data_IF_837999345750
#
_entry.id   IF_837999345750
#
_cell.length_a   1.000
_cell.length_b   1.000
_cell.length_c   1.000
_cell.angle_alpha   90.00
_cell.angle_beta   90.00
_cell.angle_gamma   90.00
#
_symmetry.space_group_name_H-M   'P 1'
#
loop_
_entity.id
_entity.type
_entity.pdbx_description
1 polymer ?
#
# COMPACT_ATOMS: atom_id res chain seq x y z
N UNK A 1 10.24 9.15 6.79
CA UNK A 1 10.97 9.79 5.83
C UNK A 1 9.84 10.65 5.04
N UNK A 2 8.71 9.66 4.77
CA UNK A 2 7.83 10.53 4.10
C UNK A 2 7.39 11.33 4.29
N UNK A 3 6.83 11.45 5.89
CA UNK A 3 5.96 12.50 6.48
C UNK A 3 6.99 13.52 7.18
N UNK A 4 8.64 13.38 6.80
CA UNK A 4 9.29 14.21 7.01
C UNK A 4 9.63 15.28 5.72
N UNK A 5 9.70 14.94 4.78
CA UNK A 5 9.50 15.69 3.86
C UNK A 5 8.57 16.33 3.01
N UNK A 6 7.64 16.48 3.62
CA UNK A 6 6.28 16.92 3.50
C UNK A 6 6.23 18.15 4.69
N UNK A 7 7.00 18.13 5.47
CA UNK A 7 7.14 18.94 6.74
C UNK A 7 8.18 19.50 6.22
N UNK A 8 9.01 19.18 5.49
CA UNK A 8 10.57 19.73 4.70
C UNK A 8 9.55 21.14 4.05
N UNK A 9 8.62 20.62 2.91
CA UNK A 9 7.60 21.53 2.34
C UNK A 9 6.87 22.39 2.82
N UNK A 10 6.59 21.78 3.59
CA UNK A 10 5.20 22.88 4.78
C UNK A 10 5.95 24.07 5.29
N UNK A 11 6.74 23.22 5.65
CA UNK A 11 7.93 24.20 6.87
C UNK A 11 8.59 25.06 5.98
N UNK A 12 9.00 25.07 4.89
CA UNK A 12 9.99 25.67 4.22
C UNK A 12 11.28 25.35 4.78
N UNK A 13 11.31 23.91 5.31
CA UNK A 13 12.55 23.31 5.55
C UNK A 13 13.63 22.28 5.08
N UNK A 14 14.89 21.98 5.71
CA UNK A 14 15.18 20.75 4.73
C UNK A 14 15.85 20.18 5.63
N UNK A 15 15.44 18.99 6.31
CA UNK A 15 15.91 18.46 7.35
C UNK A 15 16.04 16.80 6.65
N UNK A 16 14.72 16.36 6.01
CA UNK A 16 14.63 14.94 5.58
C UNK A 16 16.01 14.57 4.93
N UNK A 17 16.45 15.26 3.92
CA UNK A 17 17.59 14.83 3.21
C UNK A 17 19.08 14.74 4.41
N UNK A 18 19.11 15.16 5.44
CA UNK A 18 20.45 15.03 6.19
C UNK A 18 19.90 13.48 7.26
N UNK A 19 18.94 13.43 7.55
CA UNK A 19 18.00 12.39 8.17
C UNK A 19 18.23 10.95 7.55
N UNK A 20 18.01 11.47 6.22
CA UNK A 20 18.43 10.17 5.30
C UNK A 20 19.39 9.62 5.16
N UNK A 21 20.63 10.84 4.61
CA UNK A 21 21.95 9.96 4.56
C UNK A 21 22.05 9.49 6.36
N UNK A 22 21.95 9.93 7.15
CA UNK A 22 22.52 9.43 8.67
C UNK A 22 21.95 7.98 8.87
N UNK A 23 20.32 7.95 7.81
CA UNK A 23 19.68 6.86 8.00
C UNK A 23 20.08 5.52 7.37
N UNK A 24 20.44 5.68 6.04
CA UNK A 24 21.11 4.79 4.99
C UNK A 24 22.53 4.32 5.44
N UNK A 25 23.09 5.33 6.27
CA UNK A 25 24.53 4.89 6.63
C UNK A 25 24.60 3.88 7.90
N UNK A 26 23.78 4.40 9.03
CA UNK A 26 23.26 3.59 9.63
C UNK A 26 22.67 1.78 9.26
N UNK A 27 21.98 2.09 8.65
CA UNK A 27 21.35 1.03 7.46
C UNK A 27 22.64 -0.09 7.09
N UNK A 28 23.63 0.84 6.54
CA UNK A 28 24.66 -0.10 6.12
C UNK A 28 25.99 -0.24 7.04
N UNK A 29 25.99 0.20 7.97
CA UNK A 29 26.41 -0.20 9.30
C UNK A 29 26.07 -1.49 9.79
N UNK A 30 24.78 -1.25 10.03
CA UNK A 30 24.27 -2.90 10.49
C UNK A 30 23.83 -3.79 10.15
N UNK A 31 24.18 -3.59 8.44
CA UNK A 31 23.57 -5.00 7.48
C UNK A 31 22.24 -4.88 7.83
N UNK A 32 22.07 -3.79 7.70
CA UNK A 32 20.00 -4.10 7.31
C UNK A 32 19.80 -4.61 5.90
N UNK A 33 20.57 -5.04 5.30
CA UNK A 33 19.94 -5.49 4.20
C UNK A 33 21.08 -6.75 4.31
N UNK A 34 20.09 -8.09 3.38
CA UNK A 34 20.69 -9.35 3.11
C UNK A 34 21.29 -9.60 1.89
N UNK A 35 22.28 -10.39 1.24
CA UNK A 35 22.30 -10.35 0.09
C UNK A 35 21.36 -11.39 -0.93
N UNK A 36 20.67 -11.88 0.09
CA UNK A 36 19.26 -11.80 -0.64
C UNK A 36 18.21 -11.31 -1.20
N UNK A 37 18.28 -9.69 -0.59
CA UNK A 37 17.93 -8.99 -1.10
C UNK A 37 16.60 -8.62 0.46
N UNK A 38 16.26 -9.07 1.17
CA UNK A 38 15.84 -9.09 2.01
C UNK A 38 16.67 -7.86 3.09
N UNK A 39 15.64 -6.89 3.33
CA UNK A 39 15.47 -6.17 5.04
C UNK A 39 16.32 -7.41 6.09
N UNK A 40 17.06 -7.15 6.63
CA UNK A 40 17.92 -8.07 7.72
C UNK A 40 16.31 -9.29 8.32
N UNK A 41 16.84 -10.66 8.32
CA UNK A 41 16.45 -11.81 8.66
C UNK A 41 15.24 -11.59 10.13
N UNK A 42 14.94 -10.77 10.57
CA UNK A 42 14.01 -11.15 11.48
C UNK A 42 12.79 -10.27 10.83
N UNK A 43 12.66 -9.81 9.31
CA UNK A 43 11.36 -9.17 8.44
C UNK A 43 10.97 -10.33 7.95
N UNK A 44 10.18 -10.94 8.38
CA UNK A 44 9.11 -12.10 7.28
C UNK A 44 9.05 -11.08 6.20
N UNK A 45 8.81 -11.89 5.51
CA UNK A 45 8.09 -11.63 3.53
C UNK A 45 7.32 -10.57 4.03
N UNK A 46 5.82 -10.60 4.45
CA UNK A 46 4.99 -9.53 4.74
C UNK A 46 5.90 -8.06 5.19
N UNK A 47 6.67 -7.94 6.08
CA UNK A 47 7.04 -6.48 6.31
C UNK A 47 8.14 -5.96 5.23
N UNK A 48 8.87 -6.81 4.32
CA UNK A 48 9.77 -6.42 3.02
C UNK A 48 8.68 -6.20 2.31
N UNK A 49 7.37 -6.51 1.87
CA UNK A 49 6.39 -6.03 1.21
C UNK A 49 6.01 -4.63 2.06
N UNK A 50 5.42 -3.98 2.96
CA UNK A 50 5.29 -2.60 3.54
C UNK A 50 6.05 -1.80 3.15
N UNK A 51 7.73 -2.35 3.53
CA UNK A 51 8.84 -1.62 3.52
C UNK A 51 8.93 -1.27 1.94
N UNK A 52 9.17 -2.30 1.37
CA UNK A 52 9.49 -1.79 -0.08
C UNK A 52 8.18 -0.72 -0.86
N UNK A 53 6.86 -1.15 -0.25
CA UNK A 53 5.78 0.11 -0.62
C UNK A 53 6.53 1.45 -0.43
N UNK A 54 6.76 1.50 0.87
CA UNK A 54 6.96 3.14 1.56
C UNK A 54 7.72 3.67 0.73
N UNK A 55 9.22 2.39 1.11
CA UNK A 55 10.05 2.97 0.62
C UNK A 55 10.81 3.27 -0.86
N UNK A 56 10.08 2.90 -1.83
CA UNK A 56 9.92 3.45 -3.04
C UNK A 56 9.93 4.92 -3.42
N UNK A 57 9.13 5.53 -2.28
CA UNK A 57 8.70 7.04 -1.74
C UNK A 57 10.68 7.24 -2.25
N UNK A 58 11.11 7.38 -1.46
CA UNK A 58 12.61 8.06 -0.97
C UNK A 58 14.00 7.19 -1.39
N UNK A 59 14.15 5.80 -1.87
CA UNK A 59 14.77 5.34 -2.10
C UNK A 59 14.57 3.87 -3.28
N UNK A 60 13.94 4.31 -4.14
CA UNK A 60 13.28 3.10 -5.12
C UNK A 60 14.27 2.27 -5.81
N UNK A 61 15.54 2.41 -5.87
CA UNK A 61 16.20 1.16 -6.56
C UNK A 61 16.05 0.11 -5.60
N UNK A 62 16.38 0.15 -4.29
CA UNK A 62 16.59 -0.54 -3.62
C UNK A 62 15.00 -1.02 -2.88
N UNK A 63 13.84 -0.14 -3.22
CA UNK A 63 12.66 -0.82 -3.21
C UNK A 63 12.59 -1.67 -3.86
N UNK A 64 12.78 -1.93 -5.64
CA UNK A 64 12.77 -2.57 -6.36
C UNK A 64 13.30 -3.67 -6.46
N UNK A 65 14.47 -3.48 -5.88
CA UNK A 65 15.36 -5.13 -5.62
C UNK A 65 14.44 -5.60 -4.59
N UNK A 66 14.00 -5.26 -3.34
CA UNK A 66 13.39 -5.65 -2.31
C UNK A 66 12.05 -6.33 -3.15
N UNK A 67 11.14 -5.80 -3.42
CA UNK A 67 10.32 -6.45 -4.56
C UNK A 67 10.59 -7.53 -5.45
N UNK A 68 11.57 -7.43 -6.69
CA UNK A 68 11.75 -8.68 -7.11
C UNK A 68 12.49 -9.64 -6.46
N UNK A 69 12.81 -9.73 -5.20
CA UNK A 69 12.75 -10.63 -3.99
C UNK A 69 12.05 -11.48 -3.45
N UNK A 70 11.48 -10.56 -2.94
CA UNK A 70 9.99 -11.17 -1.79
C UNK A 70 8.76 -11.14 -2.51
N UNK A 71 8.56 -11.07 -4.05
CA UNK A 71 7.02 -11.10 -4.65
C UNK A 71 6.85 -12.57 -4.61
N UNK A 72 7.72 -13.54 -4.77
CA UNK A 72 7.33 -14.70 -5.24
C UNK A 72 7.16 -15.11 -3.68
N UNK A 73 8.01 -15.02 -2.67
CA UNK A 73 7.73 -15.53 -1.04
C UNK A 73 6.44 -14.84 -0.94
N UNK A 74 6.12 -13.72 -1.17
CA UNK A 74 4.51 -12.98 -0.84
C UNK A 74 3.71 -13.73 -1.02
N UNK A 75 3.89 -14.59 -2.45
CA UNK A 75 2.74 -14.97 -3.39
C UNK A 75 2.26 -16.11 -2.63
N UNK A 76 3.53 -17.27 -2.51
CA UNK A 76 3.35 -18.18 -2.06
C UNK A 76 2.85 -18.23 -0.33
N UNK A 77 3.30 -17.45 0.59
CA UNK A 77 2.19 -16.98 1.76
C UNK A 77 0.66 -16.51 1.39
N UNK A 78 0.56 -15.98 0.23
CA UNK A 78 -0.86 -15.66 -0.02
C UNK A 78 -1.82 -17.11 -0.53
N UNK A 79 -1.28 -17.45 -1.64
CA UNK A 79 -1.80 -18.85 -2.58
C UNK A 79 -0.69 -19.66 -2.45
N UNK A 80 -0.66 -20.29 -1.26
CA UNK A 80 0.25 -21.63 -0.69
C UNK A 80 -0.36 -22.75 -1.65
N UNK A 81 0.25 -23.13 -2.64
CA UNK A 81 0.24 -24.30 -3.89
C UNK A 81 0.11 -25.36 -3.23
N UNK A 82 -0.65 -26.51 -3.51
CA UNK A 82 -1.16 -27.62 -2.84
C UNK A 82 0.23 -28.24 -2.47
N UNK A 83 1.47 -28.01 -3.01
CA UNK A 83 2.65 -28.77 -2.59
C UNK A 83 2.48 -28.81 -1.36
N UNK A 84 2.32 -30.17 -0.66
CA UNK A 84 3.03 -31.18 0.22
C UNK A 84 4.41 -30.11 0.92
N UNK A 85 4.75 -29.22 0.63
CA UNK A 85 6.20 -29.14 0.62
C UNK A 85 6.65 -26.93 1.63
N UNK A 86 4.91 -27.19 1.94
CA UNK A 86 5.34 -25.86 3.14
C UNK A 86 5.59 -26.27 4.46
N UNK A 87 6.02 -27.80 4.55
CA UNK A 87 6.77 -28.25 5.41
C UNK A 87 8.26 -27.74 5.54
N UNK A 88 8.62 -28.52 4.33
CA UNK A 88 10.12 -28.24 4.08
C UNK A 88 10.59 -26.44 4.02
N UNK A 89 9.74 -25.48 3.26
CA UNK A 89 10.16 -24.13 3.98
C UNK A 89 10.29 -23.20 5.06
N UNK A 90 9.32 -24.06 6.03
CA UNK A 90 9.13 -24.00 7.21
C UNK A 90 10.24 -24.60 8.42
N UNK A 91 10.82 -25.65 8.16
CA UNK A 91 11.84 -26.33 8.79
C UNK A 91 13.28 -25.33 8.96
N UNK A 92 13.73 -24.76 7.83
CA UNK A 92 14.55 -24.12 7.63
C UNK A 92 14.83 -22.84 8.14
N UNK A 93 13.56 -21.87 8.67
CA UNK A 93 13.23 -21.22 9.57
C UNK A 93 13.43 -21.60 10.88
N UNK A 94 12.72 -22.69 11.30
CA UNK A 94 12.32 -22.78 12.63
C UNK A 94 13.70 -22.98 13.33
N UNK A 95 14.81 -23.11 12.83
CA UNK A 95 15.77 -23.13 13.67
C UNK A 95 16.72 -22.02 14.46
N UNK A 96 15.70 -20.96 13.79
CA UNK A 96 16.09 -19.92 14.45
C UNK A 96 15.27 -18.86 15.91
N UNK A 97 14.75 -19.27 16.77
CA UNK A 97 14.50 -18.11 17.74
C UNK A 97 12.82 -17.96 16.91
N UNK A 98 11.95 -18.97 18.15
CA UNK A 98 10.46 -18.88 18.06
C UNK A 98 10.33 -17.76 18.94
N UNK A 99 10.26 -16.23 18.58
CA UNK A 99 9.28 -15.16 18.80
C UNK A 99 8.06 -15.94 18.61
N UNK A 100 7.31 -16.08 20.07
CA UNK A 100 5.55 -16.61 19.47
C UNK A 100 5.08 -15.14 18.35
N UNK A 101 4.73 -15.92 17.82
CA UNK A 101 4.30 -14.72 16.33
C UNK A 101 2.98 -14.20 16.83
N UNK A 102 2.83 -13.39 17.41
CA UNK A 102 1.12 -12.90 17.93
C UNK A 102 0.54 -11.83 16.56
N UNK A 103 0.03 -12.33 16.00
CA UNK A 103 -0.51 -11.44 15.12
C UNK A 103 -0.15 -11.56 13.48
N UNK A 104 -0.68 -12.40 12.92
CA UNK A 104 -0.66 -12.58 11.93
C UNK A 104 -0.69 -11.12 10.55
N UNK A 105 0.63 -10.94 10.30
CA UNK A 105 0.68 -9.33 9.89
C UNK A 105 -0.02 -9.75 8.66
N UNK A 106 -0.70 -8.25 7.65
CA UNK A 106 -1.77 -8.28 7.21
C UNK A 106 -1.25 -8.35 5.79
N UNK A 107 -0.59 -9.71 5.24
CA UNK A 107 0.17 -9.41 4.09
C UNK A 107 -0.65 -9.47 2.93
N UNK A 108 -2.04 -9.41 2.80
CA UNK A 108 -2.96 -9.30 1.66
C UNK A 108 -3.09 -7.99 1.60
N UNK A 109 -2.70 -6.73 2.45
CA UNK A 109 -2.66 -5.74 2.54
C UNK A 109 -1.36 -4.94 2.09
N UNK A 110 -0.44 -4.97 2.44
CA UNK A 110 0.79 -5.17 2.22
C UNK A 110 1.49 -5.47 0.74
N UNK A 111 0.75 -6.71 0.45
CA UNK A 111 1.27 -7.02 -1.07
C UNK A 111 0.21 -6.59 -1.95
N UNK A 112 -1.07 -6.11 -1.85
CA UNK A 112 -1.75 -4.59 -2.61
C UNK A 112 -0.98 -3.47 -2.59
N UNK A 113 -0.84 -2.73 -1.50
CA UNK A 113 0.27 -1.40 -1.43
C UNK A 113 1.67 -2.12 -2.17
N UNK A 114 2.55 -2.96 -2.15
CA UNK A 114 3.62 -2.82 -2.80
C UNK A 114 3.46 -3.51 -4.31
N UNK A 115 2.80 -4.34 -4.39
CA UNK A 115 2.40 -4.28 -6.08
C UNK A 115 1.94 -3.03 -6.93
N UNK A 116 0.70 -2.10 -6.06
CA UNK A 116 0.19 -0.95 -6.27
C UNK A 116 1.48 0.02 -7.01
N UNK A 117 2.57 0.12 -6.19
CA UNK A 117 3.83 0.89 -5.91
C UNK A 117 5.23 0.39 -7.06
N UNK A 118 5.36 -1.17 -7.32
CA UNK A 118 6.30 -1.46 -7.35
C UNK A 118 6.33 -2.38 -8.87
N UNK A 119 5.06 -2.94 -8.88
CA UNK A 119 4.30 -4.27 -9.99
C UNK A 119 3.42 -3.70 -11.19
N UNK A 120 3.68 -4.17 -12.16
CA UNK A 120 3.08 -3.73 -13.16
C UNK A 120 1.40 -4.17 -13.24
N UNK A 121 0.42 -3.07 -13.75
CA UNK A 121 -0.88 -2.85 -13.79
C UNK A 121 -1.61 -3.75 -13.77
N UNK A 122 -0.72 -5.04 -14.80
CA UNK A 122 -1.76 -6.58 -14.82
C UNK A 122 -1.13 -7.42 -14.20
N UNK A 123 0.01 -7.46 -13.27
CA UNK A 123 -0.02 -7.94 -12.09
C UNK A 123 -0.95 -7.47 -10.65
N UNK A 124 -0.94 -6.10 -10.77
CA UNK A 124 -2.29 -5.48 -9.79
C UNK A 124 -3.60 -6.17 -10.15
N UNK A 125 -3.68 -5.83 -11.17
CA UNK A 125 -5.06 -6.46 -11.58
C UNK A 125 -5.20 -7.54 -11.56
N UNK A 126 -4.58 -8.99 -11.94
CA UNK A 126 -4.55 -10.08 -11.21
C UNK A 126 -4.68 -10.23 -9.98
N UNK A 127 -3.87 -10.05 -9.15
CA UNK A 127 -3.74 -9.63 -7.77
C UNK A 127 -5.30 -9.18 -7.48
N UNK A 128 -5.51 -8.63 -7.72
CA UNK A 128 -7.30 -7.70 -6.86
C UNK A 128 -8.62 -8.71 -7.82
N UNK A 129 -8.02 -9.12 -8.50
CA UNK A 129 -9.19 -10.45 -8.80
C UNK A 129 -9.03 -11.39 -8.49
N UNK A 130 -8.19 -11.86 -7.64
CA UNK A 130 -8.01 -12.54 -7.01
C UNK A 130 -8.50 -12.54 -5.54
N UNK A 131 -8.37 -11.56 -4.99
CA UNK A 131 -8.86 -11.01 -3.78
C UNK A 131 -10.24 -10.82 -3.79
N UNK A 132 -10.86 -9.90 -5.08
CA UNK A 132 -12.46 -10.28 -5.07
C UNK A 132 -12.91 -11.51 -5.27
N UNK A 133 -12.33 -13.02 -5.77
CA UNK A 133 -12.87 -13.75 -5.72
C UNK A 133 -12.98 -14.89 -4.44
N UNK A 134 -12.00 -14.42 -3.88
CA UNK A 134 -11.69 -15.21 -2.72
C UNK A 134 -12.11 -14.31 -1.80
N UNK A 135 -12.51 -13.03 -1.61
CA UNK A 135 -12.84 -12.33 -0.73
C UNK A 135 -14.01 -11.09 -1.49
N UNK A 136 -15.04 -11.93 -1.51
CA UNK A 136 -15.93 -10.83 -1.93
C UNK A 136 -16.45 -9.26 -0.85
N UNK A 137 -16.51 -8.67 -1.83
CA UNK A 137 -16.39 -6.90 -0.78
C UNK A 137 -17.59 -6.88 -0.79
N UNK A 138 -17.95 -5.55 -0.30
CA UNK A 138 -19.54 -5.07 0.20
C UNK A 138 -19.22 -3.27 -0.21
N UNK A 139 -20.37 -3.15 -0.57
CA UNK A 139 -20.30 -1.87 -1.07
C UNK A 139 -21.69 -1.10 -0.18
N UNK A 140 -21.67 -0.19 0.84
CA UNK A 140 -22.55 0.12 2.18
C UNK A 140 -21.96 1.53 1.68
N UNK A 141 -23.00 2.20 1.72
CA UNK A 141 -23.54 3.89 1.66
C UNK A 141 -22.16 4.21 1.01
N UNK A 142 -21.93 4.13 -0.05
CA UNK A 142 -20.80 4.50 -1.42
C UNK A 142 -19.36 4.16 -1.02
N UNK A 143 -19.37 3.36 0.40
CA UNK A 143 -17.86 2.69 0.67
C UNK A 143 -17.79 1.36 -0.15
N UNK A 144 -16.73 0.92 -0.76
CA UNK A 144 -16.32 -0.59 -0.79
C UNK A 144 -15.25 -0.89 0.23
N UNK A 145 -15.89 -1.98 0.77
CA UNK A 145 -14.89 -2.75 2.04
C UNK A 145 -14.97 -3.94 1.75
N UNK A 146 -13.76 -4.78 2.42
CA UNK A 146 -14.12 -6.49 2.79
C UNK A 146 -13.77 -6.26 4.41
N UNK A 147 -15.38 -6.97 4.72
CA UNK A 147 -15.36 -7.70 6.01
C UNK A 147 -14.59 -8.66 6.46
N UNK A 148 -14.12 -8.12 7.51
CA UNK A 148 -13.42 -8.95 8.34
C UNK A 148 -13.97 -10.31 8.72
N UNK A 149 -12.62 -11.37 8.17
CA UNK A 149 -12.89 -12.93 8.29
C UNK A 149 -11.62 -13.81 9.15
N UNK A 150 -11.96 -13.95 10.01
CA UNK A 150 -10.95 -14.55 11.00
C UNK A 150 -10.54 -16.06 9.91
N UNK A 151 -9.49 -16.41 9.88
CA UNK A 151 -8.51 -17.52 9.81
C UNK A 151 -9.52 -18.97 9.56
N UNK A 152 -10.36 -19.14 8.74
CA UNK A 152 -10.77 -20.49 8.40
C UNK A 152 -9.91 -21.64 8.56
N UNK A 153 -9.95 -23.07 8.79
CA UNK A 153 -9.34 -23.61 8.35
C UNK A 153 -8.38 -23.77 7.06
N UNK A 154 -7.47 -23.66 6.74
CA UNK A 154 -6.17 -24.34 5.99
C UNK A 154 -6.77 -23.95 4.62
N UNK A 155 -6.53 -22.71 4.07
CA UNK A 155 -6.44 -22.20 2.96
C UNK A 155 -5.47 -21.08 1.97
N UNK A 156 -6.45 -19.58 3.01
CA UNK A 156 -6.13 -18.08 2.75
C UNK A 156 -5.84 -17.84 4.15
N UNK A 157 -5.20 -16.76 3.88
CA UNK A 157 -4.52 -15.52 5.11
C UNK A 157 -6.07 -15.06 5.49
N UNK A 158 -6.78 -14.57 6.54
CA UNK A 158 -7.54 -14.16 7.06
C UNK A 158 -7.42 -12.36 6.84
N UNK A 159 -9.11 -11.49 6.37
CA UNK A 159 -8.82 -10.25 6.52
C UNK A 159 -9.22 -9.70 7.48
N UNK A 160 -8.02 -8.91 8.02
CA UNK A 160 -8.32 -8.00 9.04
C UNK A 160 -9.52 -7.00 8.76
N UNK A 161 -9.03 -5.88 9.34
CA UNK A 161 -10.18 -4.95 9.32
C UNK A 161 -8.80 -3.67 8.75
N UNK A 162 -7.70 -3.56 9.00
CA UNK A 162 -6.87 -2.60 8.01
C UNK A 162 -6.44 -3.59 6.64
N UNK A 163 -6.28 -4.14 6.48
CA UNK A 163 -6.26 -5.73 5.15
C UNK A 163 -7.51 -4.66 4.28
N UNK A 164 -8.66 -4.61 4.57
CA UNK A 164 -9.74 -4.61 4.33
C UNK A 164 -10.22 -3.17 4.30
N UNK A 165 -10.28 -2.24 4.85
CA UNK A 165 -10.66 -0.87 5.14
C UNK A 165 -9.94 0.02 4.31
N UNK A 166 -8.28 -0.12 4.36
CA UNK A 166 -7.58 0.67 3.85
C UNK A 166 -6.02 0.26 3.23
N UNK A 167 -5.54 -1.12 3.28
CA UNK A 167 -4.40 -1.92 2.69
C UNK A 167 -4.91 -2.01 0.98
N UNK A 168 -6.11 -2.74 0.70
CA UNK A 168 -6.87 -2.98 -0.17
C UNK A 168 -7.37 -1.58 -1.54
N UNK A 169 -8.00 -0.77 -0.64
CA UNK A 169 -8.02 0.22 -1.23
C UNK A 169 -6.97 1.09 -1.58
N UNK A 170 -6.44 0.90 -0.60
CA UNK A 170 -4.76 2.02 -1.65
C UNK A 170 -4.69 1.18 -2.80
N UNK A 171 -4.27 -0.25 -2.60
CA UNK A 171 -4.07 -0.76 -3.68
C UNK A 171 -4.73 -0.25 -5.35
N UNK A 172 -6.42 -0.20 -4.85
CA UNK A 172 -6.87 0.30 -5.86
C UNK A 172 -6.89 1.77 -6.67
N UNK A 173 -6.37 2.46 -5.58
CA UNK A 173 -6.70 3.54 -6.11
C UNK A 173 -5.31 4.64 -6.15
N UNK A 174 -4.19 3.86 -5.89
CA UNK A 174 -2.86 3.86 -5.81
C UNK A 174 -2.56 4.06 -7.76
N UNK A 175 -2.25 4.86 -7.69
CA UNK A 175 -1.19 5.22 -9.18
C UNK A 175 0.04 4.42 -8.77
N UNK A 176 0.71 4.37 -10.12
CA UNK A 176 1.93 3.76 -10.30
C UNK A 176 3.02 4.44 -9.98
N UNK A 177 3.82 4.08 -8.63
CA UNK A 177 4.53 4.71 -7.86
C UNK A 177 4.00 6.15 -7.36
N UNK A 178 3.03 6.15 -6.82
CA UNK A 178 2.03 6.83 -6.06
C UNK A 178 3.29 7.82 -5.18
N UNK A 179 3.66 7.25 -3.77
CA UNK A 179 4.04 7.79 -2.84
C UNK A 179 5.61 8.50 -3.65
N UNK A 180 6.13 7.75 -4.52
CA UNK A 180 7.37 8.34 -4.75
C UNK A 180 6.99 9.95 -6.13
N UNK A 181 5.94 9.31 -6.59
CA UNK A 181 5.16 11.20 -7.19
C UNK A 181 4.97 11.95 -6.16
N UNK A 182 4.34 11.92 -5.07
CA UNK A 182 4.18 12.44 -3.93
C UNK A 182 5.25 13.24 -3.14
N UNK A 183 6.25 11.78 -3.05
CA UNK A 183 7.81 12.75 -2.45
C UNK A 183 8.80 13.44 -3.22
N UNK A 184 8.81 13.03 -4.52
CA UNK A 184 9.44 13.94 -5.55
C UNK A 184 9.26 15.22 -5.93
N UNK A 185 7.69 15.51 -6.33
CA UNK A 185 7.15 16.58 -6.34
C UNK A 185 5.61 16.61 -5.37
N UNK A 186 5.69 17.34 -4.51
CA UNK A 186 4.86 17.54 -3.33
C UNK A 186 4.47 18.85 -3.60
N UNK A 187 3.21 18.68 -3.25
CA UNK A 187 2.23 20.05 -3.56
C UNK A 187 2.84 21.06 -3.23
N UNK A 188 2.73 22.01 -3.38
CA UNK A 188 3.40 23.57 -2.74
C UNK A 188 2.56 24.57 -2.32
N UNK A 189 2.52 25.43 -1.65
CA UNK A 189 1.71 26.25 -1.18
C UNK A 189 1.31 27.15 -2.17
N UNK A 190 1.89 27.30 -3.48
CA UNK A 190 1.77 27.91 -4.91
C UNK A 190 0.24 26.82 -5.52
N UNK A 191 0.67 25.54 -5.71
CA UNK A 191 -0.09 24.68 -5.76
C UNK A 191 -1.96 24.56 -4.90
N UNK A 192 -2.01 25.27 -3.94
CA UNK A 192 -3.22 25.77 -3.05
C UNK A 192 -3.32 26.83 -2.99
N UNK A 193 -2.94 27.55 -3.64
CA UNK A 193 -3.28 28.86 -4.11
C UNK A 193 -4.09 29.11 -5.07
N UNK A 194 -3.78 28.36 -6.32
CA UNK A 194 -3.79 28.44 -7.58
C UNK A 194 -4.98 27.52 -7.51
N UNK A 195 -4.87 26.07 -7.61
CA UNK A 195 -6.10 25.26 -8.14
C UNK A 195 -6.99 25.12 -7.16
N UNK A 196 -8.66 25.15 -8.06
CA UNK A 196 -9.99 25.60 -7.42
C UNK A 196 -10.06 24.01 -6.62
N UNK A 197 -10.62 23.99 -5.44
CA UNK A 197 -11.49 23.16 -4.36
C UNK A 197 -12.84 23.36 -4.64
N UNK A 198 -13.38 22.14 -3.83
CA UNK A 198 -15.34 22.29 -3.96
C UNK A 198 -14.98 22.48 -2.59
N UNK A 199 -15.92 23.25 -2.14
CA UNK A 199 -15.90 23.53 -0.27
C UNK A 199 -17.58 23.22 -0.20
N UNK A 200 -17.50 22.87 1.16
CA UNK A 200 -19.30 22.96 1.80
C UNK A 200 -19.49 21.45 1.30
N UNK A 201 -18.63 20.37 1.29
CA UNK A 201 -19.34 18.62 0.67
C UNK A 201 -18.31 18.21 1.70
N UNK A 202 -18.71 17.59 2.40
CA UNK A 202 -17.77 16.90 3.51
C UNK A 202 -18.76 15.18 2.91
N UNK A 203 -18.10 14.57 4.02
CA UNK A 203 -18.39 13.08 3.57
C UNK A 203 -20.03 12.80 4.31
N UNK A 204 -20.82 13.51 5.30
CA UNK A 204 -22.33 13.69 5.32
C UNK A 204 -23.19 13.72 4.29
N UNK A 205 -22.71 14.79 3.13
CA UNK A 205 -23.47 15.25 2.10
C UNK A 205 -24.19 14.30 1.53
N UNK A 206 -23.96 13.08 1.40
CA UNK A 206 -24.88 12.12 0.71
C UNK A 206 -24.51 11.83 -0.59
N UNK A 207 -23.22 12.32 -1.32
CA UNK A 207 -22.22 11.79 -2.48
C UNK A 207 -21.41 11.85 -2.16
N UNK A 208 -21.14 10.76 -4.02
CA UNK A 208 -19.46 10.41 -3.90
C UNK A 208 -19.12 11.21 -5.55
N UNK A 209 -17.49 11.29 -4.96
CA UNK A 209 -17.01 11.72 -6.37
C UNK A 209 -16.73 10.28 -7.11
N UNK A 210 -16.83 10.50 -8.67
CA UNK A 210 -16.72 9.58 -9.17
C UNK A 210 -15.75 10.43 -10.21
N UNK A 211 -15.60 11.65 -10.20
CA UNK A 211 -14.56 12.14 -11.59
C UNK A 211 -14.37 13.61 -10.85
N UNK A 212 -13.12 13.97 -10.80
CA UNK A 212 -12.71 15.34 -11.02
C UNK A 212 -11.49 15.83 -11.66
N UNK A 213 -11.46 17.12 -12.54
CA UNK A 213 -10.39 17.33 -13.29
C UNK A 213 -10.63 19.13 -13.46
N UNK A 214 -9.21 19.61 -13.48
CA UNK A 214 -9.22 20.93 -13.57
C UNK A 214 -8.90 21.08 -14.98
N UNK A 215 -9.48 21.90 -16.05
CA UNK A 215 -8.92 22.50 -17.27
C UNK A 215 -8.01 23.93 -17.20
N UNK A 216 -6.83 23.85 -17.51
CA UNK A 216 -6.06 25.07 -16.74
C UNK A 216 -6.42 26.40 -18.14
N UNK A 217 -6.39 25.77 -19.62
CA UNK A 217 -6.66 26.06 -20.63
C UNK A 217 -8.30 26.98 -20.75
N UNK A 218 -8.76 26.51 -20.32
CA UNK A 218 -10.62 26.51 -19.93
C UNK A 218 -10.76 27.57 -18.73
N UNK A 219 -9.98 27.49 -17.69
CA UNK A 219 -9.92 27.86 -16.08
C UNK A 219 -11.25 26.65 -15.60
N UNK A 220 -11.40 25.63 -15.88
CA UNK A 220 -12.86 25.02 -15.63
C UNK A 220 -12.58 24.42 -14.93
N UNK A 221 -13.54 23.68 -14.05
CA UNK A 221 -13.26 22.61 -13.09
C UNK A 221 -14.69 21.67 -13.26
N UNK A 222 -14.02 20.41 -14.01
CA UNK A 222 -15.50 19.43 -14.51
C UNK A 222 -15.53 18.63 -13.12
N UNK A 223 -16.63 18.22 -12.70
CA UNK A 223 -16.90 17.12 -11.25
C UNK A 223 -18.10 16.12 -11.56
N UNK A 224 -17.80 15.11 -11.26
CA UNK A 224 -19.17 14.08 -11.41
C UNK A 224 -19.28 13.56 -10.45
N UNK A 225 -20.50 13.94 -9.80
CA UNK A 225 -21.22 13.19 -8.67
C UNK A 225 -22.47 12.22 -8.52
N UNK A 226 -22.61 11.40 -7.33
CA UNK A 226 -23.40 10.97 -7.89
C UNK A 226 -24.06 10.91 -6.17
N UNK A 227 -25.24 10.59 -5.95
CA UNK A 227 -25.84 10.27 -4.34
C UNK A 227 -25.62 8.68 -4.28
N UNK A 228 -24.69 8.37 -2.56
CA UNK A 228 -24.17 7.23 -2.50
C UNK A 228 -25.92 6.15 -2.15
N UNK A 229 -26.84 6.98 -1.68
CA UNK A 229 -27.95 6.73 -1.04
C UNK A 229 -28.42 5.22 -1.66
N UNK A 230 -27.97 4.61 -2.69
CA UNK A 230 -28.48 3.33 -3.28
C UNK A 230 -30.09 3.17 -3.30
N UNK A 231 -31.05 4.24 -3.23
CA UNK A 231 -32.36 4.43 -3.43
C UNK A 231 -32.77 5.03 -4.39
N UNK A 232 -33.42 4.59 -5.39
CA UNK A 232 -33.86 5.03 -6.40
C UNK A 232 -35.22 5.10 -5.50
N UNK A 233 -35.75 6.13 -4.60
CA UNK A 233 -37.13 6.40 -4.37
C UNK A 233 -37.80 6.88 -5.53
N UNK A 234 -38.81 5.94 -6.02
CA UNK A 234 -39.44 6.25 -7.07
C UNK A 234 -40.81 6.18 -6.63
#
# INVERSE_FOLDING_TARGET
MIGMRHNDVRDNTHIAPTVLETYQDTWKSKAMFQDDGLLIDWFSPEFTAWAAASMNAWNPELAKVAYDTAYNRVMDMIMPTNKSTVAEASTTLISRAQIPQPMTKPILGYAAQMISELGDEATLDQYLRFIDKAYPPIWEQGGLFYPAIAQRNGRLPPMDAFTGNAAIPYGRLNVFQGQRRMYKNPWTEEHFSTYPFIDNVDLSSGVDFLRGSWDEDLAAMAITMCSYLGKNEM
#
